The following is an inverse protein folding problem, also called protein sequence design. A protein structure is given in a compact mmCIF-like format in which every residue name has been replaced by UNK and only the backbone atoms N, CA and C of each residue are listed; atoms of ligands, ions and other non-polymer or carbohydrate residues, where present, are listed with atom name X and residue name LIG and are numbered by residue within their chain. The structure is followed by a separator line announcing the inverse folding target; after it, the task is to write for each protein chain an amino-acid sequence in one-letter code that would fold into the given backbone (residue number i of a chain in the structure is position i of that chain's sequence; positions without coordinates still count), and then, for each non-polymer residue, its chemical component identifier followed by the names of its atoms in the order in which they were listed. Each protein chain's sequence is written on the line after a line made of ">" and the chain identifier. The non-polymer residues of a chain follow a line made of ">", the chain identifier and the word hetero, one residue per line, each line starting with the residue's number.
data_IF_818804648758
#
_entry.id   IF_818804648758
#
_cell.length_a   1.000
_cell.length_b   1.000
_cell.length_c   1.000
_cell.angle_alpha   90.00
_cell.angle_beta   90.00
_cell.angle_gamma   90.00
#
_symmetry.space_group_name_H-M   'P 1'
#
loop_
_entity.id
_entity.type
_entity.pdbx_description
1 polymer ?
#
# COMPACT_ATOMS: atom_id res chain seq x y z
N UNK A 1 6.69 -0.13 -14.86
CA UNK A 1 6.12 0.80 -14.50
C UNK A 1 4.77 0.87 -15.37
N UNK A 2 5.39 0.98 -16.51
CA UNK A 2 4.29 1.02 -17.38
C UNK A 2 2.92 0.07 -17.83
N UNK A 3 3.29 -0.92 -17.49
CA UNK A 3 1.77 -2.18 -16.92
C UNK A 3 1.25 -1.76 -15.99
N UNK A 4 1.78 -1.46 -14.58
CA UNK A 4 0.78 -0.75 -13.48
C UNK A 4 0.13 0.41 -14.09
N UNK A 5 0.67 1.67 -14.88
CA UNK A 5 -0.39 2.53 -15.67
C UNK A 5 -1.40 1.85 -16.50
N UNK A 6 -1.05 1.01 -17.36
CA UNK A 6 -2.15 0.26 -18.23
C UNK A 6 -2.95 -0.66 -17.48
N UNK A 7 -3.11 -0.70 -16.36
CA UNK A 7 -3.20 -1.88 -15.38
C UNK A 7 -4.61 -0.13 -14.60
N UNK A 8 -4.00 0.49 -14.10
CA UNK A 8 -4.77 1.54 -13.32
C UNK A 8 -5.38 2.11 -14.34
N UNK A 9 -4.92 2.62 -15.76
CA UNK A 9 -6.55 3.39 -16.65
C UNK A 9 -7.39 2.09 -17.33
N UNK A 10 -7.01 1.10 -16.96
CA UNK A 10 -8.59 -0.10 -17.66
C UNK A 10 -9.55 0.05 -16.47
N UNK A 11 -8.58 0.30 -14.74
CA UNK A 11 -9.71 0.52 -14.09
C UNK A 11 -10.83 1.40 -14.46
N UNK A 12 -10.28 2.67 -14.83
CA UNK A 12 -11.22 3.70 -14.83
C UNK A 12 -12.03 3.27 -16.06
N UNK A 13 -11.82 2.77 -17.03
CA UNK A 13 -12.71 2.33 -18.13
C UNK A 13 -13.63 1.77 -18.04
N UNK A 14 -13.00 0.42 -17.34
CA UNK A 14 -14.22 -0.83 -16.17
C UNK A 14 -15.29 0.14 -15.42
N UNK A 15 -14.68 1.13 -14.84
CA UNK A 15 -15.49 1.83 -13.84
C UNK A 15 -15.60 0.95 -12.54
N UNK A 16 -14.39 0.36 -12.09
CA UNK A 16 -14.00 -0.39 -10.91
C UNK A 16 -13.71 0.81 -9.75
N UNK A 17 -14.28 0.19 -8.52
CA UNK A 17 -14.33 1.49 -7.75
C UNK A 17 -13.04 1.47 -6.78
N UNK A 18 -11.77 1.04 -7.26
CA UNK A 18 -10.42 1.30 -6.67
C UNK A 18 -9.65 0.44 -7.12
N UNK A 19 -8.57 0.41 -6.33
CA UNK A 19 -7.45 -0.40 -6.50
C UNK A 19 -6.38 -0.61 -5.08
N UNK A 20 -5.91 -2.00 -5.11
CA UNK A 20 -5.14 -2.07 -3.72
C UNK A 20 -3.63 -2.57 -4.39
N UNK A 21 -2.71 -1.54 -4.28
CA UNK A 21 -1.29 -1.63 -4.50
C UNK A 21 -0.71 -2.02 -2.97
N UNK A 22 0.44 -3.13 -2.89
CA UNK A 22 1.09 -3.78 -3.73
C UNK A 22 0.69 -5.23 -3.52
N UNK A 23 1.33 -6.28 -3.56
CA UNK A 23 1.87 -7.37 -3.91
C UNK A 23 2.99 -7.57 -2.83
N UNK A 24 3.17 -9.29 -2.99
CA UNK A 24 4.92 -9.32 -2.00
C UNK A 24 5.33 -9.24 -3.45
N UNK A 25 7.16 -8.96 -2.67
CA UNK A 25 8.08 -9.30 -4.34
C UNK A 25 9.05 -10.20 -4.17
N UNK A 26 9.03 -10.95 -5.52
CA UNK A 26 10.20 -11.91 -5.38
C UNK A 26 11.32 -11.80 -5.82
N UNK A 27 11.53 -9.98 -5.78
CA UNK A 27 12.95 -9.46 -6.58
C UNK A 27 13.53 -9.78 -5.06
N UNK A 28 14.44 -10.37 -4.42
CA UNK A 28 15.22 -10.56 -3.27
C UNK A 28 15.86 -11.40 -3.22
N UNK A 29 17.16 -11.90 -2.35
CA UNK A 29 17.99 -12.98 -1.98
C UNK A 29 17.21 -13.48 -0.65
N UNK A 30 16.22 -13.70 -0.34
CA UNK A 30 15.90 -14.59 1.39
C UNK A 30 15.42 -15.84 0.76
N UNK A 31 15.42 -16.72 -0.02
CA UNK A 31 14.67 -17.79 -0.30
C UNK A 31 13.85 -17.62 -1.60
N UNK A 32 13.03 -18.46 -1.05
CA UNK A 32 12.03 -18.92 -2.38
C UNK A 32 10.39 -18.26 -1.97
N UNK A 33 9.82 -17.50 -2.73
CA UNK A 33 8.03 -17.18 -2.88
C UNK A 33 8.93 -15.34 -2.36
N UNK A 34 7.21 -14.91 -2.35
CA UNK A 34 7.43 -13.63 -2.21
C UNK A 34 7.58 -13.12 -0.69
N UNK A 35 8.40 -11.92 -0.62
CA UNK A 35 8.87 -11.19 0.21
C UNK A 35 7.73 -10.04 0.89
N UNK A 36 6.92 -10.33 2.19
CA UNK A 36 6.46 -9.14 2.88
C UNK A 36 7.07 -8.62 3.86
N UNK A 37 6.62 -7.75 4.31
CA UNK A 37 6.76 -6.89 5.70
C UNK A 37 7.91 -5.16 5.42
N UNK A 38 8.80 -4.97 5.96
CA UNK A 38 9.57 -3.67 5.87
C UNK A 38 10.29 -3.73 4.66
N UNK A 39 10.74 -4.95 3.85
CA UNK A 39 11.37 -4.81 3.17
C UNK A 39 10.70 -4.21 1.68
N UNK A 40 9.01 -4.45 1.97
CA UNK A 40 8.55 -4.16 1.02
C UNK A 40 8.39 -2.16 0.72
N UNK A 41 8.60 -1.76 1.79
CA UNK A 41 8.14 -0.25 1.91
C UNK A 41 8.42 0.60 0.90
N UNK A 42 9.55 0.89 0.58
CA UNK A 42 10.29 1.89 -0.57
C UNK A 42 9.63 1.42 -1.78
N UNK A 43 9.39 0.62 -2.54
CA UNK A 43 8.78 0.11 -3.29
C UNK A 43 7.43 0.30 -3.55
N UNK A 44 6.61 -0.46 -2.72
CA UNK A 44 5.05 -0.02 -2.15
C UNK A 44 4.74 1.25 -2.18
N UNK A 45 5.98 2.51 -1.77
CA UNK A 45 5.56 4.34 -1.79
C UNK A 45 5.69 4.47 -3.37
N UNK A 46 7.00 4.36 -3.84
CA UNK A 46 6.68 4.32 -5.17
C UNK A 46 5.31 4.04 -6.29
N UNK A 47 4.94 2.44 -5.83
CA UNK A 47 3.60 2.10 -7.04
C UNK A 47 2.48 3.01 -6.47
N UNK A 48 2.51 2.79 -4.70
CA UNK A 48 1.13 3.93 -4.67
C UNK A 48 1.39 5.51 -5.15
N UNK A 49 2.95 5.84 -5.32
CA UNK A 49 2.50 7.45 -5.91
C UNK A 49 1.89 7.18 -7.16
N UNK A 50 2.34 6.74 -8.05
CA UNK A 50 2.28 6.13 -9.20
C UNK A 50 1.55 6.13 -9.40
N UNK A 51 0.01 4.99 -8.75
CA UNK A 51 -1.01 4.77 -8.89
C UNK A 51 -1.95 5.47 -8.63
N UNK A 52 -1.94 6.69 -7.77
CA UNK A 52 -2.05 7.51 -7.42
C UNK A 52 -2.56 8.46 -8.17
N UNK A 53 -1.31 8.86 -9.07
CA UNK A 53 -1.37 9.68 -10.32
C UNK A 53 -2.16 9.63 -11.60
N UNK A 54 -2.95 8.46 -11.42
CA UNK A 54 -3.31 8.39 -12.74
C UNK A 54 -4.66 7.70 -12.26
N UNK A 55 -4.79 7.93 -10.96
CA UNK A 55 -6.81 7.12 -10.75
C UNK A 55 -7.42 8.60 -10.66
N UNK A 56 -8.61 8.58 -10.66
CA UNK A 56 -9.76 9.04 -10.81
C UNK A 56 -10.13 10.11 -9.19
N UNK A 57 -10.92 10.94 -9.25
CA UNK A 57 -11.14 11.32 -7.61
C UNK A 57 -12.09 10.69 -7.23
N UNK A 58 -13.06 9.68 -8.33
CA UNK A 58 -14.33 8.70 -7.06
C UNK A 58 -13.30 7.38 -7.29
N UNK A 59 -12.47 7.44 -7.79
CA UNK A 59 -11.39 5.98 -6.60
C UNK A 59 -10.66 5.83 -5.95
N UNK A 60 -11.14 4.68 -5.24
CA UNK A 60 -9.87 4.80 -3.97
C UNK A 60 -8.72 3.89 -4.08
N UNK A 61 -7.48 4.56 -3.30
CA UNK A 61 -6.57 3.60 -3.48
C UNK A 61 -5.92 3.22 -2.08
N UNK A 62 -6.21 1.76 -2.02
CA UNK A 62 -5.60 0.95 -0.56
C UNK A 62 -4.22 0.90 -0.57
N UNK A 63 -3.26 1.04 0.25
CA UNK A 63 -1.89 1.48 0.18
C UNK A 63 -1.72 -0.38 1.24
N UNK A 64 -0.67 -1.16 0.70
CA UNK A 64 -0.49 -2.21 1.53
C UNK A 64 1.09 -2.36 0.83
N UNK A 65 1.87 -2.98 1.45
CA UNK A 65 3.25 -3.39 1.48
C UNK A 65 3.94 -2.78 2.71
N UNK A 66 4.71 -3.92 3.56
CA UNK A 66 5.81 -2.73 4.43
C UNK A 66 5.53 -1.68 5.04
N UNK A 67 4.14 -2.32 5.27
CA UNK A 67 3.59 -1.33 6.63
C UNK A 67 4.05 -1.83 8.15
N UNK A 68 5.20 -1.09 8.87
CA UNK A 68 5.41 -1.87 10.54
C UNK A 68 4.92 -0.90 11.09
N UNK A 69 4.88 0.39 10.86
CA UNK A 69 4.80 1.49 12.12
C UNK A 69 3.66 2.64 11.49
N UNK A 70 2.83 3.11 12.92
CA UNK A 70 2.07 4.59 12.03
C UNK A 70 3.38 5.56 11.34
N UNK A 71 3.80 5.52 11.55
CA UNK A 71 4.94 6.60 10.51
C UNK A 71 4.98 6.16 8.96
N UNK A 72 5.04 4.76 8.85
CA UNK A 72 4.66 3.93 7.44
C UNK A 72 3.16 4.17 6.51
N UNK A 73 2.10 3.61 7.60
CA UNK A 73 1.02 4.55 7.44
C UNK A 73 0.80 5.94 6.94
N UNK A 74 1.32 6.69 7.51
CA UNK A 74 1.36 8.40 7.34
C UNK A 74 1.97 8.68 5.83
N UNK A 75 3.11 7.52 5.97
CA UNK A 75 4.08 8.10 4.49
C UNK A 75 2.69 7.12 2.93
N UNK A 76 2.45 6.12 3.20
CA UNK A 76 1.21 5.76 2.40
C UNK A 76 0.60 6.81 2.22
N UNK A 77 -0.67 7.20 3.11
CA UNK A 77 -1.25 8.27 3.15
C UNK A 77 -0.60 9.73 2.33
N UNK A 78 0.53 9.84 2.39
CA UNK A 78 0.99 11.13 2.12
C UNK A 78 1.58 10.51 0.59
N UNK A 79 1.90 9.41 -0.11
CA UNK A 79 2.00 9.14 -0.96
C UNK A 79 0.67 9.04 -2.22
N UNK A 80 -0.91 9.22 -1.44
CA UNK A 80 -1.59 9.08 -2.49
C UNK A 80 -2.84 7.90 -1.88
N UNK A 81 -2.35 7.14 -1.07
CA UNK A 81 -3.13 6.38 -0.60
C UNK A 81 -4.47 6.56 0.61
N UNK A 82 -5.63 6.16 0.20
CA UNK A 82 -7.02 6.61 1.05
C UNK A 82 -6.83 5.92 2.06
N UNK A 83 -6.42 4.63 1.71
CA UNK A 83 -7.01 3.64 3.01
C UNK A 83 -5.42 2.76 2.96
N UNK A 84 -4.85 2.07 4.05
CA UNK A 84 -3.70 1.44 4.28
C UNK A 84 -4.50 0.10 4.95
N UNK A 85 -3.63 -0.92 4.45
CA UNK A 85 -3.88 -2.63 4.71
C UNK A 85 -2.32 -2.96 4.92
N UNK A 86 -2.02 -3.79 6.38
CA UNK A 86 -1.26 -4.49 6.55
C UNK A 86 -1.49 -5.89 7.07
N UNK A 87 -0.41 -6.79 6.95
CA UNK A 87 -0.45 -8.21 8.19
C UNK A 87 0.83 -8.57 8.59
N UNK A 88 2.11 -8.38 8.26
CA UNK A 88 3.31 -9.16 9.07
C UNK A 88 3.51 -8.61 9.89
N UNK A 89 3.08 -6.67 10.06
CA UNK A 89 3.57 -5.96 11.70
C UNK A 89 2.41 -6.45 11.95
N UNK A 90 0.94 -6.93 12.03
CA UNK A 90 0.46 -7.18 12.53
C UNK A 90 0.41 -8.48 13.49
N UNK A 91 0.91 -9.23 12.63
CA UNK A 91 1.55 -10.48 12.90
C UNK A 91 2.54 -10.54 14.40
N UNK A 92 3.31 -9.85 14.20
CA UNK A 92 5.02 -9.34 14.90
C UNK A 92 4.28 -8.09 16.44
N UNK A 93 3.51 -7.24 15.92
CA UNK A 93 3.04 -6.27 16.97
C UNK A 93 1.86 -6.54 18.09
N UNK A 94 0.79 -7.13 17.16
CA UNK A 94 -0.47 -8.32 18.00
C UNK A 94 -1.51 -7.26 17.84
N UNK A 95 -2.76 -7.58 18.48
CA UNK A 95 -4.07 -7.17 17.91
C UNK A 95 -4.41 -5.87 18.27
N UNK A 96 -3.26 -4.87 18.88
CA UNK A 96 -3.51 -3.48 19.56
C UNK A 96 -3.15 -2.76 18.54
N UNK A 97 -2.13 -3.22 17.88
CA UNK A 97 -1.66 -2.23 16.70
C UNK A 97 -2.47 -1.73 15.60
N UNK A 98 -3.29 -2.53 14.98
CA UNK A 98 -4.33 -1.49 14.22
C UNK A 98 -4.59 -0.40 14.63
N UNK A 99 -5.24 -0.60 15.84
CA UNK A 99 -5.83 0.81 16.71
C UNK A 99 -4.81 1.94 16.91
N UNK A 100 -3.49 1.37 17.26
CA UNK A 100 -2.22 2.55 17.02
C UNK A 100 -1.75 3.46 16.19
N UNK A 101 -2.24 2.52 14.82
CA UNK A 101 -2.20 3.12 13.74
C UNK A 101 -3.21 3.74 13.08
N UNK A 102 -4.13 3.62 13.53
CA UNK A 102 -5.39 4.10 13.31
C UNK A 102 -5.42 5.69 13.66
N UNK A 103 -5.22 5.80 15.40
CA UNK A 103 -5.29 6.50 16.25
C UNK A 103 -3.84 7.58 15.98
N UNK A 104 -3.06 7.30 15.61
CA UNK A 104 -1.81 8.42 14.39
C UNK A 104 -2.12 8.57 13.54
N UNK A 105 -3.19 7.87 12.43
CA UNK A 105 -3.63 8.83 11.45
C UNK A 105 -4.72 9.38 11.78
N UNK A 106 -5.23 9.24 12.74
CA UNK A 106 -6.63 10.56 13.27
C UNK A 106 -5.62 12.32 13.41
N UNK A 107 -4.70 11.64 14.02
CA UNK A 107 -4.06 13.03 14.57
C UNK A 107 -2.59 13.68 13.73
N UNK A 108 -2.77 13.32 12.57
CA UNK A 108 -1.63 14.11 11.26
C UNK A 108 -2.40 14.69 10.80
#
# INVERSE_FOLDING_TARGET
>A
DEDIVAVVELTKELGLAGVVATNTTINHDLGEGGVSGAPLLPRALEVVSLVARHLDDEQILIGTGGISSPEDALRMISAGADLVEAFSAFIFEGPSWPGEVSRALQHA
#
